data_IF_536453753675
#
_entry.id   IF_536453753675
#
_cell.length_a   1.000
_cell.length_b   1.000
_cell.length_c   1.000
_cell.angle_alpha   90.00
_cell.angle_beta   90.00
_cell.angle_gamma   90.00
#
_symmetry.space_group_name_H-M   'P 1'
#
loop_
_entity.id
_entity.type
_entity.pdbx_description
1 polymer ?
#
# COMPACT_ATOMS: atom_id res chain seq x y z
N UNK A 1 11.64 1.58 22.55
CA UNK A 1 13.05 1.61 21.78
C UNK A 1 12.98 0.26 21.29
N UNK A 2 12.78 -0.69 21.55
CA UNK A 2 13.10 -2.08 21.31
C UNK A 2 11.77 -2.39 20.20
N UNK A 3 10.58 -2.00 20.79
CA UNK A 3 9.44 -1.99 19.82
C UNK A 3 9.10 -1.52 18.25
N UNK A 4 9.86 -0.27 18.47
CA UNK A 4 10.23 0.82 17.74
C UNK A 4 11.01 0.25 16.50
N UNK A 5 12.21 -0.44 17.05
CA UNK A 5 13.09 -0.46 16.06
C UNK A 5 12.40 -2.28 15.41
N UNK A 6 12.22 -3.52 16.21
CA UNK A 6 11.25 -4.63 15.81
C UNK A 6 10.20 -3.61 14.53
N UNK A 7 9.36 -3.01 14.46
CA UNK A 7 8.79 -1.80 13.62
C UNK A 7 9.28 -1.72 12.60
N UNK A 8 10.27 -1.17 12.74
CA UNK A 8 11.04 -0.15 11.38
C UNK A 8 11.71 -1.60 10.25
N UNK A 9 12.28 -2.82 10.98
CA UNK A 9 12.92 -3.80 10.61
C UNK A 9 11.95 -4.38 9.96
N UNK A 10 10.70 -4.66 10.58
CA UNK A 10 9.21 -5.40 9.94
C UNK A 10 9.05 -4.65 8.68
N UNK A 11 9.02 -3.25 8.53
CA UNK A 11 8.62 -2.70 7.70
C UNK A 11 9.71 -2.48 6.71
N UNK A 12 10.83 -2.73 6.79
CA UNK A 12 12.06 -2.65 5.72
C UNK A 12 11.95 -4.05 5.55
N UNK A 13 11.79 -5.10 5.78
CA UNK A 13 11.47 -6.76 5.05
C UNK A 13 10.22 -6.22 4.27
N UNK A 14 9.14 -5.88 4.28
CA UNK A 14 8.25 -5.97 4.13
C UNK A 14 8.04 -4.71 3.00
N UNK A 15 8.80 -3.86 2.83
CA UNK A 15 8.97 -2.65 1.83
C UNK A 15 10.06 -3.39 0.59
N UNK A 16 10.89 -4.18 1.37
CA UNK A 16 11.98 -4.83 0.11
C UNK A 16 11.00 -5.47 -0.47
N UNK A 17 10.67 -6.70 0.20
CA UNK A 17 9.82 -7.79 -0.60
C UNK A 17 8.70 -7.11 -1.38
N UNK A 18 8.18 -6.22 -1.46
CA UNK A 18 6.55 -5.98 -2.06
C UNK A 18 7.59 -5.35 -3.37
N UNK A 19 8.59 -4.31 -3.15
CA UNK A 19 9.40 -3.96 -4.05
C UNK A 19 9.90 -5.11 -4.94
N UNK A 20 10.39 -6.33 -5.00
CA UNK A 20 10.50 -7.45 -5.86
C UNK A 20 9.54 -7.70 -6.31
N UNK A 21 8.27 -8.43 -5.72
CA UNK A 21 7.24 -9.31 -5.89
C UNK A 21 6.78 -7.85 -7.24
N UNK A 22 7.13 -6.04 -6.84
CA UNK A 22 6.47 -5.27 -7.71
C UNK A 22 7.05 -5.50 -9.47
N UNK A 23 8.57 -5.43 -8.95
CA UNK A 23 9.30 -5.37 -10.10
C UNK A 23 9.00 -6.71 -11.21
N UNK A 24 8.91 -8.48 -10.36
CA UNK A 24 8.55 -8.77 -10.76
C UNK A 24 7.13 -9.51 -11.86
N UNK A 25 5.91 -8.60 -11.33
CA UNK A 25 5.24 -8.44 -11.95
C UNK A 25 4.79 -7.31 -13.24
N UNK A 26 6.01 -6.44 -13.01
CA UNK A 26 5.56 -5.29 -13.89
C UNK A 26 6.67 -5.03 -15.03
N UNK A 27 8.26 -5.90 -15.00
CA UNK A 27 8.93 -5.99 -15.63
C UNK A 27 9.14 -7.68 -16.40
N UNK A 28 8.88 -8.40 -15.51
CA UNK A 28 9.05 -10.68 -16.13
C UNK A 28 7.85 -10.87 -16.18
N UNK A 29 6.36 -10.04 -15.75
CA UNK A 29 5.25 -10.60 -16.70
C UNK A 29 4.87 -9.50 -17.36
N UNK A 30 5.32 -8.33 -17.55
CA UNK A 30 5.58 -7.40 -19.00
C UNK A 30 3.68 -6.89 -18.50
N UNK A 31 3.42 -6.77 -17.02
CA UNK A 31 2.17 -5.68 -16.68
C UNK A 31 1.77 -4.66 -17.78
N UNK A 32 1.33 -4.38 -18.48
CA UNK A 32 1.18 -3.22 -19.30
C UNK A 32 0.80 -2.15 -18.79
N UNK A 33 -0.01 -2.43 -17.67
CA UNK A 33 -1.26 -1.44 -16.96
C UNK A 33 -1.28 -1.14 -15.56
N UNK A 34 -0.11 -0.19 -14.84
CA UNK A 34 0.95 -0.45 -13.22
C UNK A 34 -0.43 0.22 -12.93
N UNK A 35 -1.51 0.87 -13.30
CA UNK A 35 -2.43 1.72 -12.48
C UNK A 35 -3.42 0.35 -12.06
N UNK A 36 -3.59 -0.54 -12.78
CA UNK A 36 -5.11 -1.76 -12.53
C UNK A 36 -4.22 -2.47 -11.65
N UNK A 37 -2.61 -2.52 -11.67
CA UNK A 37 -2.24 -3.81 -10.55
C UNK A 37 -2.55 -2.68 -9.09
N UNK A 38 -2.02 -1.88 -9.61
CA UNK A 38 -1.82 -0.83 -8.01
C UNK A 38 -3.72 -1.02 -7.24
N UNK A 39 -4.58 -0.92 -8.04
CA UNK A 39 -6.23 -0.97 -7.94
C UNK A 39 -6.46 -1.86 -7.29
N UNK A 40 -5.84 -3.43 -7.98
CA UNK A 40 -6.01 -4.41 -7.24
C UNK A 40 -5.32 -4.89 -6.26
N UNK A 41 -4.15 -4.16 -5.86
CA UNK A 41 -3.14 -4.44 -4.17
C UNK A 41 -4.17 -3.95 -3.36
N UNK A 42 -4.93 -2.54 -4.16
CA UNK A 42 -5.93 -1.49 -2.98
C UNK A 42 -7.20 -1.96 -3.01
N UNK A 43 -7.44 -2.83 -3.91
CA UNK A 43 -8.78 -3.60 -3.36
C UNK A 43 -8.60 -5.45 -2.98
N UNK A 44 -7.72 -5.96 -2.45
CA UNK A 44 -6.98 -6.71 -1.63
C UNK A 44 -6.58 -5.83 -0.34
N UNK A 45 -5.98 -4.59 -0.10
CA UNK A 45 -5.77 -4.26 1.27
C UNK A 45 -7.23 -3.80 1.69
N UNK A 46 -8.37 -3.36 0.92
CA UNK A 46 -9.59 -3.12 1.38
C UNK A 46 -10.67 -4.35 1.73
N UNK A 47 -10.33 -5.49 1.22
CA UNK A 47 -11.11 -6.62 1.19
C UNK A 47 -10.04 -7.40 2.99
N UNK A 48 -9.35 -7.27 2.71
CA UNK A 48 -8.19 -7.73 4.10
C UNK A 48 -8.75 -6.62 5.06
N UNK A 49 -8.79 -5.33 4.75
CA UNK A 49 -9.28 -4.19 6.02
C UNK A 49 -10.66 -4.76 6.58
N UNK A 50 -11.76 -5.08 5.23
CA UNK A 50 -13.19 -5.19 6.17
C UNK A 50 -13.01 -6.29 6.64
N UNK A 51 -12.46 -7.58 6.30
CA UNK A 51 -12.30 -9.00 7.14
C UNK A 51 -11.80 -9.07 8.90
N UNK A 52 -10.71 -8.11 8.92
CA UNK A 52 -10.39 -7.71 10.30
C UNK A 52 -11.12 -6.47 11.01
N UNK A 53 -12.21 -5.76 10.44
CA UNK A 53 -13.01 -5.15 11.23
C UNK A 53 -14.02 -5.77 11.47
N UNK A 54 -14.41 -7.04 10.68
CA UNK A 54 -15.51 -8.03 10.58
C UNK A 54 -15.29 -9.18 12.04
N UNK A 55 -13.81 -9.36 12.17
CA UNK A 55 -13.05 -10.19 13.19
C UNK A 55 -13.12 -9.45 14.13
N UNK A 56 -13.34 -8.32 14.77
CA UNK A 56 -13.05 -7.51 15.75
C UNK A 56 -12.07 -6.91 16.20
N UNK A 57 -10.96 -7.31 15.64
CA UNK A 57 -9.70 -6.39 15.67
C UNK A 57 -9.49 -5.47 15.39
N UNK A 58 -10.07 -4.92 14.63
CA UNK A 58 -9.75 -3.14 14.51
C UNK A 58 -11.34 -2.29 14.80
N UNK A 59 -12.42 -3.00 15.37
CA UNK A 59 -13.94 -2.48 15.64
C UNK A 59 -13.06 -0.84 16.39
N UNK A 60 -12.47 -0.90 17.27
CA UNK A 60 -12.24 0.37 18.62
C UNK A 60 -11.21 1.37 17.42
N UNK A 61 -10.78 0.99 16.73
CA UNK A 61 -10.06 1.83 16.15
C UNK A 61 -11.00 2.73 14.46
N UNK A 62 -11.99 2.34 14.48
CA UNK A 62 -12.87 2.91 13.46
C UNK A 62 -14.22 3.51 14.20
N UNK A 63 -14.23 3.47 15.60
CA UNK A 63 -15.15 3.83 16.16
C UNK A 63 -15.56 5.47 16.04
N UNK A 64 -16.20 6.22 15.93
CA UNK A 64 -16.42 7.56 16.25
C UNK A 64 -15.62 8.42 14.85
N UNK A 65 -15.03 7.91 13.47
CA UNK A 65 -14.61 8.32 12.76
C UNK A 65 -15.54 8.85 11.70
N UNK A 66 -15.94 10.40 11.62
CA UNK A 66 -16.85 10.68 10.54
C UNK A 66 -16.23 11.25 9.21
N UNK A 67 -17.37 10.86 8.62
CA UNK A 67 -16.74 10.94 7.20
C UNK A 67 -16.35 12.50 6.69
N UNK A 68 -16.60 13.84 7.43
CA UNK A 68 -16.08 14.48 7.17
C UNK A 68 -13.94 14.52 7.62
N UNK A 69 -13.94 13.66 8.70
CA UNK A 69 -12.42 14.03 9.34
C UNK A 69 -11.50 12.99 7.80
N UNK A 70 -12.82 11.89 7.43
CA UNK A 70 -12.16 11.29 6.24
C UNK A 70 -11.69 12.25 4.83
N UNK A 71 -12.43 13.22 4.76
CA UNK A 71 -12.47 14.16 3.55
C UNK A 71 -11.19 15.06 3.85
N UNK A 72 -11.13 15.60 4.96
CA UNK A 72 -9.78 16.24 5.61
C UNK A 72 -8.14 15.93 4.70
N UNK A 73 -8.76 14.22 4.98
CA UNK A 73 -7.48 13.29 4.37
C UNK A 73 -7.18 13.51 2.93
N UNK A 74 -8.27 13.84 2.06
CA UNK A 74 -8.21 13.87 0.86
C UNK A 74 -7.01 14.49 0.18
N UNK A 75 -6.48 15.63 0.30
CA UNK A 75 -5.18 15.51 0.03
C UNK A 75 -3.66 15.34 0.01
N UNK A 76 -4.00 14.19 1.29
CA UNK A 76 -2.81 13.53 1.54
C UNK A 76 -2.56 12.22 0.82
N UNK A 77 -3.95 11.41 0.37
CA UNK A 77 -4.52 10.20 -0.38
C UNK A 77 -3.75 10.86 -1.84
N UNK A 78 -4.14 12.11 -2.34
CA UNK A 78 -3.58 12.31 -3.66
C UNK A 78 -2.24 12.41 -3.55
N UNK A 79 -1.63 12.56 -2.55
CA UNK A 79 0.06 13.15 -2.55
C UNK A 79 0.12 11.57 -2.88
N UNK A 80 -0.27 10.61 -1.90
CA UNK A 80 0.35 9.22 -1.80
C UNK A 80 -0.02 8.39 -2.87
N UNK A 81 -1.02 8.49 -3.77
CA UNK A 81 -1.56 7.73 -5.45
C UNK A 81 -0.40 8.32 -5.84
N UNK A 82 -0.04 9.90 -6.00
CA UNK A 82 1.05 9.99 -7.43
C UNK A 82 2.29 9.49 -6.99
N UNK A 83 2.87 9.58 -5.66
CA UNK A 83 3.83 8.39 -4.86
C UNK A 83 3.61 7.15 -5.56
N UNK A 84 3.07 6.74 -5.44
CA UNK A 84 3.07 5.23 -5.60
C UNK A 84 3.40 4.92 -7.11
N UNK A 85 2.35 6.14 -7.78
CA UNK A 85 2.19 5.93 -9.29
C UNK A 85 3.22 5.99 -10.13
N UNK A 86 4.32 6.98 -9.47
CA UNK A 86 5.17 7.50 -10.03
C UNK A 86 6.42 6.36 -9.82
N UNK A 87 6.79 5.95 -8.56
CA UNK A 87 7.21 4.90 -8.03
C UNK A 87 6.86 3.48 -9.23
N UNK A 88 5.70 3.42 -9.24
CA UNK A 88 5.40 1.78 -9.77
C UNK A 88 5.83 2.30 -11.68
N UNK A 89 5.87 3.17 -12.08
CA UNK A 89 6.29 3.87 -13.53
C UNK A 89 8.10 3.24 -13.24
N UNK A 90 8.53 4.13 -12.45
CA UNK A 90 10.20 4.49 -12.01
C UNK A 90 10.47 2.50 -12.18
N UNK A 91 9.54 1.92 -11.16
CA UNK A 91 9.80 0.39 -11.45
C UNK A 91 10.09 -0.43 -12.80
N UNK A 92 8.66 -0.01 -13.71
CA UNK A 92 8.49 -0.78 -14.45
C UNK A 92 9.75 -0.43 -15.65
N UNK A 93 10.22 0.79 -15.74
CA UNK A 93 11.29 1.28 -16.92
C UNK A 93 12.81 1.32 -16.53
N UNK A 94 12.80 1.04 -15.43
CA UNK A 94 14.29 1.32 -14.40
C UNK A 94 14.99 0.34 -14.39
N UNK A 95 16.23 -0.49 -14.71
CA UNK A 95 16.97 -1.29 -14.03
C UNK A 95 17.09 -1.12 -12.27
N UNK A 96 16.39 -2.27 -11.93
CA UNK A 96 17.08 -2.43 -10.02
C UNK A 96 18.26 -3.02 -10.10
N UNK A 97 19.07 -2.56 -9.61
CA UNK A 97 20.93 -2.80 -9.49
C UNK A 97 20.45 -4.46 -8.58
#
# INVERSE_FOLDING_TARGET
>A
MKTTAMLACMFCVLFISANFANKYVLSVLRFTYPTIFQGWQTLVGVVMFRALISTGHIENLMHGKEWHDCAMWLPGMFCFLISIYSGSRALANLPIP
#
